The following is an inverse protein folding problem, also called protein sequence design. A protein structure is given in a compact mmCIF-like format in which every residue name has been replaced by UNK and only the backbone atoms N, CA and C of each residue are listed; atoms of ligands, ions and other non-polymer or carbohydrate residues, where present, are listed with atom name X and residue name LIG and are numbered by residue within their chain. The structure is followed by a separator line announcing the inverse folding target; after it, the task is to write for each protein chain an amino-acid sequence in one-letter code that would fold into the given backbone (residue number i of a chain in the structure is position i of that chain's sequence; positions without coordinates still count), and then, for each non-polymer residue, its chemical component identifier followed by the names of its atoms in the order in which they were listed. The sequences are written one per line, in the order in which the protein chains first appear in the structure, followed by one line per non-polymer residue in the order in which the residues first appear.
data_IF_110493247152
#
_entry.id   IF_110493247152
#
_cell.length_a   1.000
_cell.length_b   1.000
_cell.length_c   1.000
_cell.angle_alpha   90.00
_cell.angle_beta   90.00
_cell.angle_gamma   90.00
#
_symmetry.space_group_name_H-M   'P 1'
#
loop_
_entity.id
_entity.type
_entity.pdbx_description
1 polymer ?
#
# COMPACT_ATOMS: atom_id res chain seq x y z
N UNK A 1 25.48 13.33 -3.34
CA UNK A 1 25.69 11.95 -3.00
C UNK A 1 24.95 10.78 -3.83
N UNK A 2 25.90 9.64 -4.05
CA UNK A 2 25.67 8.53 -4.49
C UNK A 2 24.81 7.38 -3.91
N UNK A 3 23.64 7.27 -4.89
CA UNK A 3 22.84 6.45 -4.68
C UNK A 3 22.45 4.84 -5.24
N UNK A 4 22.02 3.95 -4.79
CA UNK A 4 22.12 2.71 -5.41
C UNK A 4 20.07 2.71 -6.23
N UNK A 5 19.75 4.12 -6.04
CA UNK A 5 18.56 3.94 -6.44
C UNK A 5 18.02 3.92 -8.28
N UNK A 6 18.05 3.17 -8.68
CA UNK A 6 18.16 2.49 -10.15
C UNK A 6 17.62 3.81 -11.21
N UNK A 7 16.55 4.10 -10.94
CA UNK A 7 15.62 5.22 -12.11
C UNK A 7 16.36 6.17 -12.29
N UNK A 8 17.62 6.69 -10.49
CA UNK A 8 18.02 8.16 -10.81
C UNK A 8 17.61 8.95 -10.23
N UNK A 9 18.33 10.15 -9.47
CA UNK A 9 17.37 10.77 -8.55
C UNK A 9 17.76 12.65 -8.95
N UNK A 10 16.86 13.15 -8.99
CA UNK A 10 17.02 14.38 -9.07
C UNK A 10 17.20 15.23 -7.95
N UNK A 11 17.94 16.08 -7.79
CA UNK A 11 18.32 16.98 -6.50
C UNK A 11 17.24 18.10 -6.24
N UNK A 12 16.70 18.17 -5.30
CA UNK A 12 15.39 18.96 -5.21
C UNK A 12 15.14 19.00 -3.53
N UNK A 13 14.91 20.79 -3.32
CA UNK A 13 14.67 21.22 -1.83
C UNK A 13 13.38 20.39 -1.66
N UNK A 14 12.89 19.41 -0.91
CA UNK A 14 11.55 18.64 -0.55
C UNK A 14 10.98 19.53 0.16
N UNK A 15 11.67 20.80 1.15
CA UNK A 15 10.73 21.49 1.88
C UNK A 15 10.22 22.46 1.74
N UNK A 16 10.42 22.70 -0.13
CA UNK A 16 9.52 23.88 -0.27
C UNK A 16 8.27 23.41 -1.57
N UNK A 17 8.51 22.21 -1.38
CA UNK A 17 7.00 21.95 -2.39
C UNK A 17 6.27 21.15 -1.67
N UNK A 18 6.73 20.76 -0.58
CA UNK A 18 6.03 19.60 0.52
C UNK A 18 5.12 20.63 1.72
N UNK A 19 3.91 20.25 1.54
CA UNK A 19 3.14 20.55 2.78
C UNK A 19 3.82 20.97 3.90
N UNK A 20 3.96 22.45 4.43
CA UNK A 20 4.00 22.81 5.82
C UNK A 20 3.79 21.97 6.86
N UNK A 21 3.01 21.72 7.05
CA UNK A 21 2.27 20.53 8.11
C UNK A 21 2.86 19.27 7.92
N UNK A 22 3.45 19.09 6.80
CA UNK A 22 4.08 17.70 6.48
C UNK A 22 5.60 17.53 6.99
N UNK A 23 6.32 18.75 6.36
CA UNK A 23 7.98 19.08 6.47
C UNK A 23 8.05 19.65 7.77
N UNK A 24 7.08 20.57 9.24
CA UNK A 24 7.45 20.33 9.77
C UNK A 24 7.13 19.28 11.31
N UNK A 25 6.39 18.46 10.82
CA UNK A 25 6.28 17.46 11.59
C UNK A 25 7.13 16.24 11.45
N UNK A 26 7.80 16.10 10.12
CA UNK A 26 9.46 15.52 9.22
C UNK A 26 10.60 15.89 10.51
N UNK A 27 10.54 17.22 10.78
CA UNK A 27 11.57 17.74 10.82
C UNK A 27 12.10 17.45 12.23
N UNK A 28 10.93 17.28 12.91
CA UNK A 28 10.41 17.38 14.82
C UNK A 28 11.29 16.24 14.80
N UNK A 29 10.32 14.76 13.75
CA UNK A 29 10.69 13.50 13.78
C UNK A 29 11.94 13.15 13.72
N UNK A 30 12.69 13.49 12.34
CA UNK A 30 14.23 13.23 12.90
C UNK A 30 15.00 13.66 13.63
N UNK A 31 15.24 14.79 14.45
CA UNK A 31 15.42 15.14 15.00
C UNK A 31 15.15 14.60 16.66
N UNK A 32 14.18 13.95 16.80
CA UNK A 32 13.62 12.73 17.68
C UNK A 32 14.43 11.71 17.73
N UNK A 33 14.51 11.43 16.60
CA UNK A 33 15.30 9.88 15.73
C UNK A 33 16.75 10.33 16.33
N UNK A 34 17.33 11.26 15.73
CA UNK A 34 18.67 11.39 16.10
C UNK A 34 19.39 11.79 17.45
N UNK A 35 18.14 11.68 18.64
CA UNK A 35 18.27 11.61 19.98
C UNK A 35 18.62 10.13 20.28
N UNK A 36 17.67 9.87 19.52
CA UNK A 36 16.77 8.18 20.06
C UNK A 36 18.17 7.03 19.84
N UNK A 37 18.37 7.45 18.50
CA UNK A 37 19.30 6.70 17.50
C UNK A 37 20.58 7.50 16.98
N UNK A 38 21.83 7.13 17.93
CA UNK A 38 23.26 8.20 17.49
C UNK A 38 23.80 7.44 16.45
N UNK A 39 23.62 9.42 15.39
CA UNK A 39 24.23 8.56 13.68
C UNK A 39 23.28 8.80 13.14
N UNK A 40 21.73 8.56 13.34
CA UNK A 40 20.72 8.33 12.61
C UNK A 40 20.82 9.86 11.81
N UNK A 41 20.69 10.74 12.46
CA UNK A 41 20.71 12.51 11.81
C UNK A 41 22.21 12.86 11.67
N UNK A 42 22.59 12.74 9.97
CA UNK A 42 24.00 12.43 9.31
C UNK A 42 23.41 13.14 8.44
N UNK A 43 24.28 13.87 7.61
CA UNK A 43 24.37 14.34 5.97
C UNK A 43 24.76 13.88 5.52
N UNK A 44 25.35 12.67 5.16
CA UNK A 44 25.50 11.35 4.63
C UNK A 44 24.21 10.90 4.12
N UNK A 45 23.23 10.77 4.75
CA UNK A 45 22.02 9.70 4.46
C UNK A 45 21.15 10.86 3.37
N UNK A 46 20.34 9.87 2.17
CA UNK A 46 20.10 10.56 1.18
C UNK A 46 18.50 10.66 1.68
N UNK A 47 17.55 11.11 1.32
CA UNK A 47 16.54 11.17 1.30
C UNK A 47 15.45 11.12 0.31
N UNK A 48 15.26 10.20 -0.40
CA UNK A 48 13.78 9.90 -1.56
C UNK A 48 12.71 10.26 -1.16
N UNK A 49 12.58 10.48 -2.08
CA UNK A 49 10.41 11.12 -1.91
C UNK A 49 10.27 11.82 -3.21
N UNK A 50 9.13 11.86 -3.78
CA UNK A 50 7.87 11.34 -2.77
C UNK A 50 7.27 10.15 -3.09
N UNK A 51 6.96 8.80 -2.23
CA UNK A 51 5.76 7.87 -2.49
C UNK A 51 4.68 8.40 -1.59
N UNK A 52 3.74 8.17 -2.60
CA UNK A 52 2.19 9.41 -2.18
C UNK A 52 1.76 8.17 -2.23
N UNK A 53 1.61 7.32 -3.04
CA UNK A 53 0.78 6.01 -3.39
C UNK A 53 0.95 4.83 -2.12
N UNK A 54 0.00 4.98 -1.44
CA UNK A 54 -0.46 4.00 -0.39
C UNK A 54 -1.71 2.81 -0.67
N UNK A 55 -2.67 3.22 -0.34
CA UNK A 55 -4.14 2.06 -0.66
C UNK A 55 -4.87 3.45 -1.50
N UNK A 56 -5.83 2.58 -2.21
CA UNK A 56 -6.43 2.90 -3.35
C UNK A 56 -8.04 4.09 -2.67
N UNK A 57 -8.03 5.37 -2.81
CA UNK A 57 -8.81 6.05 -2.38
C UNK A 57 -10.15 5.73 -2.12
N UNK A 58 -10.74 4.71 -3.39
CA UNK A 58 -12.11 4.06 -3.60
C UNK A 58 -11.72 2.89 -3.13
N UNK A 59 -13.08 2.20 -2.81
CA UNK A 59 -12.92 0.78 -2.92
C UNK A 59 -14.42 0.33 -3.72
N UNK A 60 -14.52 -0.71 -4.10
CA UNK A 60 -14.88 -1.53 -5.34
C UNK A 60 -15.69 -2.34 -4.25
N UNK A 61 -17.25 -1.96 -3.94
CA UNK A 61 -18.17 -2.83 -3.30
C UNK A 61 -18.22 -4.32 -3.41
N UNK A 62 -17.72 -5.36 -2.11
CA UNK A 62 -18.12 -6.37 -2.59
C UNK A 62 -18.70 -7.32 -1.37
N UNK A 63 -19.92 -8.29 -1.57
CA UNK A 63 -20.04 -9.36 -0.48
C UNK A 63 -19.19 -9.49 0.58
N UNK A 64 -19.25 -9.90 1.61
CA UNK A 64 -18.12 -9.81 2.77
C UNK A 64 -18.32 -11.83 2.79
N UNK A 65 -19.27 -12.30 2.13
CA UNK A 65 -18.97 -13.87 2.57
C UNK A 65 -19.18 -14.46 0.82
N UNK A 66 -19.46 -13.62 -0.33
CA UNK A 66 -19.02 -14.52 -1.63
C UNK A 66 -17.73 -13.87 -2.50
N UNK A 67 -17.53 -12.62 -1.53
CA UNK A 67 -16.48 -11.86 -1.90
C UNK A 67 -16.93 -11.33 -3.40
N UNK A 68 -18.09 -11.65 -4.25
CA UNK A 68 -18.59 -10.75 -5.32
C UNK A 68 -18.99 -9.25 -5.20
N UNK A 69 -18.97 -8.86 -6.45
CA UNK A 69 -19.37 -7.43 -6.23
C UNK A 69 -20.94 -7.24 -6.00
N UNK A 70 -21.27 -6.62 -4.90
CA UNK A 70 -22.95 -6.57 -4.92
C UNK A 70 -23.56 -6.39 -5.92
N UNK A 71 -23.67 -5.65 -6.99
CA UNK A 71 -24.26 -5.53 -8.23
C UNK A 71 -23.78 -6.09 -9.27
N UNK A 72 -23.16 -6.68 -9.46
CA UNK A 72 -22.34 -7.60 -11.12
C UNK A 72 -21.85 -8.83 -10.71
N UNK A 73 -22.78 -9.70 -11.58
CA UNK A 73 -22.61 -11.07 -11.27
C UNK A 73 -20.76 -11.60 -11.60
N UNK A 74 -20.56 -12.13 -11.34
CA UNK A 74 -18.75 -12.44 -11.97
C UNK A 74 -17.97 -11.31 -11.71
N UNK A 75 -17.93 -10.62 -10.93
CA UNK A 75 -17.07 -9.76 -10.62
C UNK A 75 -16.18 -9.82 -9.53
N UNK A 76 -14.84 -10.54 -8.82
CA UNK A 76 -14.43 -10.01 -7.69
C UNK A 76 -13.22 -9.46 -7.44
N UNK A 77 -14.00 -8.02 -6.55
CA UNK A 77 -12.64 -6.76 -6.71
C UNK A 77 -11.67 -7.74 -5.76
N UNK A 78 -10.84 -7.15 -6.01
CA UNK A 78 -9.85 -8.25 -5.09
C UNK A 78 -8.26 -7.13 -4.55
N UNK A 79 -7.61 -7.26 -4.26
CA UNK A 79 -6.54 -6.91 -4.08
C UNK A 79 -6.27 -5.07 -3.42
N UNK A 80 -5.47 -4.49 -3.86
CA UNK A 80 -4.81 -2.91 -3.86
C UNK A 80 -5.64 -2.52 -4.27
N UNK A 81 -6.07 -2.36 -6.05
CA UNK A 81 -6.81 -1.28 -7.02
C UNK A 81 -8.38 -1.58 -6.47
N UNK A 82 -8.89 -2.61 -5.66
CA UNK A 82 -9.98 -2.65 -5.60
C UNK A 82 -10.19 -1.98 -3.85
N UNK A 83 -9.23 -1.55 -3.30
CA UNK A 83 -9.61 -0.97 -1.50
C UNK A 83 -9.18 -2.43 -0.65
N UNK A 84 -9.16 -3.17 -1.18
CA UNK A 84 -9.22 -4.50 0.16
C UNK A 84 -8.45 -4.53 0.70
N UNK A 85 -6.91 -3.92 -0.16
CA UNK A 85 -5.59 -4.79 0.69
C UNK A 85 -4.60 -3.66 0.60
N UNK A 86 -3.42 -3.27 1.36
CA UNK A 86 -2.61 -2.31 1.32
C UNK A 86 -0.79 -2.71 0.82
N UNK A 87 -0.78 -4.24 1.15
CA UNK A 87 0.68 -4.43 1.06
C UNK A 87 0.67 -6.17 0.24
N UNK A 88 1.64 -6.11 -0.27
CA UNK A 88 2.07 -7.32 -1.10
C UNK A 88 1.53 -8.44 -0.82
N UNK A 89 1.86 -9.10 0.45
CA UNK A 89 0.82 -10.00 1.34
C UNK A 89 -0.31 -10.10 1.04
N UNK A 90 -0.83 -8.75 1.98
CA UNK A 90 -2.55 -8.69 2.28
C UNK A 90 -3.13 -8.90 0.77
N UNK A 91 -2.69 -8.54 -0.41
CA UNK A 91 -3.02 -8.63 -1.61
C UNK A 91 -3.49 -10.15 -2.48
N UNK A 92 -1.92 -10.52 -1.93
CA UNK A 92 -1.81 -11.89 -2.11
C UNK A 92 -2.97 -13.07 -1.56
N UNK A 93 -3.11 -12.87 -0.84
CA UNK A 93 -4.06 -13.49 0.15
C UNK A 93 -5.19 -13.28 0.00
N UNK A 94 -5.99 -11.94 -0.34
CA UNK A 94 -7.50 -11.67 -0.80
C UNK A 94 -7.76 -11.82 -1.93
N UNK A 95 -6.90 -11.68 -2.88
CA UNK A 95 -6.78 -12.92 -4.56
C UNK A 95 -6.98 -14.17 -4.46
N UNK A 96 -6.69 -14.34 -3.31
CA UNK A 96 -6.87 -16.04 -3.53
C UNK A 96 -7.87 -16.65 -2.55
N UNK A 97 -7.88 -15.76 -1.10
CA UNK A 97 -9.72 -16.02 -1.29
C UNK A 97 -10.68 -15.38 -2.17
N UNK A 98 -10.47 -14.82 -2.82
CA UNK A 98 -11.61 -14.49 -4.14
C UNK A 98 -11.55 -15.64 -5.24
N UNK A 99 -10.61 -16.06 -5.63
CA UNK A 99 -10.04 -17.61 -5.97
C UNK A 99 -11.30 -18.53 -5.34
N UNK A 100 -10.71 -18.95 -4.11
CA UNK A 100 -11.79 -19.82 -3.22
C UNK A 100 -13.28 -20.00 -3.66
N UNK A 101 -13.61 -18.13 -3.62
CA UNK A 101 -15.08 -18.32 -3.44
C UNK A 101 -15.81 -18.57 -4.93
N UNK A 102 -14.48 -18.28 -6.10
CA UNK A 102 -15.05 -18.39 -7.55
C UNK A 102 -15.21 -20.06 -7.57
N UNK A 103 -14.13 -20.40 -7.26
CA UNK A 103 -13.89 -22.13 -7.00
C UNK A 103 -15.37 -23.01 -6.75
N UNK A 104 -15.38 -22.40 -5.38
CA UNK A 104 -16.50 -22.78 -4.56
C UNK A 104 -17.94 -22.74 -5.59
N UNK A 105 -18.45 -20.96 -6.47
CA UNK A 105 -19.29 -20.98 -6.75
C UNK A 105 -19.07 -21.88 -8.30
N UNK A 106 -17.94 -22.15 -8.98
CA UNK A 106 -18.48 -22.83 -9.90
C UNK A 106 -18.06 -24.70 -9.93
N UNK A 107 -17.73 -24.82 -8.87
CA UNK A 107 -17.72 -26.33 -8.72
C UNK A 107 -18.08 -26.65 -7.24
N UNK A 108 -19.55 -26.29 -7.06
CA UNK A 108 -19.80 -26.86 -5.75
C UNK A 108 -19.71 -27.95 -5.21
N UNK A 109 -19.12 -28.46 -4.50
CA UNK A 109 -19.07 -30.19 -3.66
C UNK A 109 -20.55 -30.00 -3.43
N UNK A 110 -21.02 -31.57 -4.14
CA UNK A 110 -22.14 -32.04 -3.87
C UNK A 110 -21.80 -32.59 -2.80
N UNK A 111 -23.10 -32.34 -1.39
CA UNK A 111 -22.79 -33.17 -0.22
C UNK A 111 -22.92 -34.65 -0.29
N UNK A 112 -22.13 -35.17 0.36
CA UNK A 112 -21.83 -36.62 0.45
C UNK A 112 -23.56 -37.17 0.98
N UNK A 113 -24.25 -38.39 0.20
CA UNK A 113 -25.34 -38.79 0.76
C UNK A 113 -24.83 -39.57 1.82
#
# INVERSE_FOLDING_TARGET
PKSSYTPGLISSPLHFWMPSPVSDRLRKAFEEFGRQAHGFLTNEAVMIAVETRTSSPVRILRDNKTLQHISLRGLYPCGEGAGYAGGIVSAAIDGERCAECLAAELFPTRPAE
#
